data_IF_716965816237
#
_entry.id   IF_716965816237
#
_cell.length_a   1.000
_cell.length_b   1.000
_cell.length_c   1.000
_cell.angle_alpha   90.00
_cell.angle_beta   90.00
_cell.angle_gamma   90.00
#
_symmetry.space_group_name_H-M   'P 1'
#
loop_
_entity.id
_entity.type
_entity.pdbx_description
1 polymer ?
#
# COMPACT_ATOMS: atom_id res chain seq x y z
N UNK A 1 -13.15 7.34 -10.67
CA UNK A 1 -13.04 7.20 -8.51
C UNK A 1 -13.61 9.04 -8.42
N UNK A 2 -12.71 9.99 -8.37
CA UNK A 2 -13.15 11.40 -7.75
C UNK A 2 -14.17 11.80 -8.78
N UNK A 3 -14.92 11.67 -10.10
CA UNK A 3 -15.72 11.89 -10.73
C UNK A 3 -17.01 11.22 -10.07
N UNK A 4 -16.93 9.23 -9.39
CA UNK A 4 -17.89 8.98 -8.88
C UNK A 4 -18.51 9.03 -7.53
N UNK A 5 -17.74 9.98 -6.79
CA UNK A 5 -17.66 10.69 -5.47
C UNK A 5 -18.48 11.71 -5.61
N UNK A 6 -17.68 12.71 -6.64
CA UNK A 6 -19.25 14.14 -7.06
C UNK A 6 -20.05 13.31 -7.62
N UNK A 7 -20.63 12.27 -8.09
CA UNK A 7 -21.60 11.65 -8.57
C UNK A 7 -22.41 11.44 -7.37
N UNK A 8 -21.68 10.29 -6.34
CA UNK A 8 -22.27 9.98 -5.04
C UNK A 8 -22.99 11.22 -4.22
N UNK A 9 -22.01 12.48 -3.87
CA UNK A 9 -22.47 13.54 -3.76
C UNK A 9 -24.06 14.35 -4.12
N UNK A 10 -23.70 13.55 -5.25
CA UNK A 10 -25.23 14.33 -6.36
C UNK A 10 -27.03 13.77 -6.13
N UNK A 11 -26.61 12.39 -5.72
CA UNK A 11 -27.58 11.30 -5.73
C UNK A 11 -28.14 11.16 -4.82
N UNK A 12 -28.39 12.15 -3.52
CA UNK A 12 -29.79 12.68 -2.37
C UNK A 12 -30.73 12.49 -2.40
N UNK A 13 -30.90 11.07 -1.78
CA UNK A 13 -32.37 10.99 -0.89
C UNK A 13 -32.27 9.43 0.12
N UNK A 14 -31.12 9.10 0.80
CA UNK A 14 -31.29 8.20 1.55
C UNK A 14 -30.48 9.07 2.51
N UNK A 15 -30.66 9.04 3.84
CA UNK A 15 -29.63 10.02 4.84
C UNK A 15 -29.00 8.59 5.75
N UNK A 16 -27.57 8.17 5.24
CA UNK A 16 -27.16 6.99 5.79
C UNK A 16 -26.94 7.69 7.38
N UNK A 17 -27.87 6.57 8.62
CA UNK A 17 -27.39 7.60 9.52
C UNK A 17 -26.00 7.44 10.38
N UNK A 18 -25.02 6.69 9.00
CA UNK A 18 -23.67 6.44 9.78
C UNK A 18 -23.12 7.55 10.14
N UNK A 19 -22.37 8.05 11.19
CA UNK A 19 -21.37 9.55 11.33
C UNK A 19 -20.40 9.54 10.44
N UNK A 20 -19.96 8.38 10.05
CA UNK A 20 -18.30 8.20 9.15
C UNK A 20 -19.01 8.38 8.16
N UNK A 21 -20.13 8.40 7.16
CA UNK A 21 -20.40 8.20 5.96
C UNK A 21 -20.66 9.98 6.23
N UNK A 22 -21.33 10.68 6.78
CA UNK A 22 -21.49 12.05 7.17
C UNK A 22 -20.28 12.26 6.98
N UNK A 23 -18.75 12.53 7.45
CA UNK A 23 -17.98 13.05 7.91
C UNK A 23 -17.06 12.82 6.52
N UNK A 24 -17.31 11.71 5.73
CA UNK A 24 -16.44 11.19 4.16
C UNK A 24 -17.22 12.29 3.30
N UNK A 25 -18.34 12.50 3.50
CA UNK A 25 -19.58 13.12 2.45
C UNK A 25 -18.68 15.19 2.51
N UNK A 26 -18.78 15.27 3.62
CA UNK A 26 -18.08 16.32 3.58
C UNK A 26 -16.98 16.85 3.32
N UNK A 27 -15.97 16.12 3.16
CA UNK A 27 -14.67 16.23 3.21
C UNK A 27 -14.53 16.42 1.37
N UNK A 28 -13.81 17.81 0.89
CA UNK A 28 -13.34 18.10 -0.09
C UNK A 28 -12.24 16.84 -0.70
N UNK A 29 -12.08 15.50 -1.47
CA UNK A 29 -11.20 14.97 -1.66
C UNK A 29 -10.70 15.32 -2.97
N UNK A 30 -11.13 16.16 -3.94
CA UNK A 30 -10.53 16.57 -4.88
C UNK A 30 -9.26 17.85 -4.41
N UNK A 31 -9.78 18.47 -3.17
CA UNK A 31 -8.93 19.54 -2.72
C UNK A 31 -7.31 18.84 -2.10
N UNK A 32 -8.07 17.74 -1.18
CA UNK A 32 -6.69 17.14 -0.35
C UNK A 32 -6.00 16.70 -1.58
N UNK A 33 -6.62 15.65 -2.71
CA UNK A 33 -5.29 15.13 -3.50
C UNK A 33 -4.96 16.20 -4.64
N UNK A 34 -5.31 17.40 -4.69
CA UNK A 34 -4.24 18.32 -5.40
C UNK A 34 -3.00 18.87 -4.04
N UNK A 35 -3.67 19.06 -3.12
CA UNK A 35 -2.82 18.95 -1.84
C UNK A 35 -1.50 18.34 -1.78
N UNK A 36 -2.18 17.28 -1.85
CA UNK A 36 -1.12 15.92 -1.42
C UNK A 36 -0.16 15.75 -2.95
N UNK A 37 -0.42 15.98 -3.83
CA UNK A 37 0.05 16.41 -5.29
C UNK A 37 1.11 17.23 -4.84
N UNK A 38 0.54 18.81 -4.85
CA UNK A 38 1.71 19.84 -4.29
C UNK A 38 2.44 19.74 -3.34
N UNK A 39 2.80 18.51 -2.57
CA UNK A 39 3.48 18.18 -1.20
C UNK A 39 4.48 17.36 -1.34
N UNK A 40 4.23 15.83 -2.30
CA UNK A 40 4.94 14.82 -2.55
C UNK A 40 5.71 15.50 -4.10
N UNK A 41 5.53 16.17 -4.84
CA UNK A 41 6.33 16.51 -5.98
C UNK A 41 7.71 17.38 -4.83
N UNK A 42 7.22 17.86 -3.69
CA UNK A 42 8.25 18.61 -3.31
C UNK A 42 9.39 17.80 -2.36
N UNK A 43 9.57 16.47 -2.30
CA UNK A 43 9.80 14.82 -1.75
C UNK A 43 10.64 14.72 -3.03
N UNK A 44 11.79 14.28 -2.73
CA UNK A 44 12.85 13.58 -3.61
C UNK A 44 12.90 11.83 -3.14
N UNK A 45 12.07 11.41 -3.65
CA UNK A 45 11.74 9.79 -3.44
C UNK A 45 12.04 9.31 -5.04
N UNK A 46 13.12 8.09 -4.66
CA UNK A 46 13.14 7.74 -6.55
C UNK A 46 11.89 6.59 -6.94
N UNK A 47 11.94 6.46 -8.31
CA UNK A 47 10.96 5.96 -8.83
C UNK A 47 11.18 4.55 -9.15
N UNK A 48 10.86 3.46 -8.36
CA UNK A 48 11.05 1.83 -8.84
C UNK A 48 9.87 1.13 -8.96
N UNK A 49 9.99 -0.33 -9.43
CA UNK A 49 9.05 -0.95 -9.07
C UNK A 49 8.47 -1.14 -7.92
N UNK A 50 7.52 -1.03 -7.60
CA UNK A 50 6.76 -0.80 -6.30
C UNK A 50 5.92 -2.19 -5.61
N UNK A 51 5.59 -2.57 -4.87
CA UNK A 51 4.43 -3.68 -4.41
C UNK A 51 3.33 -2.52 -4.49
N UNK A 52 3.09 -1.80 -3.78
CA UNK A 52 1.76 -0.74 -3.62
C UNK A 52 1.10 -1.66 -2.61
N UNK A 53 1.07 -2.79 -1.80
CA UNK A 53 0.21 -3.52 -0.95
C UNK A 53 1.73 -4.38 0.14
N UNK A 54 2.17 -4.15 0.58
CA UNK A 54 2.88 -4.85 1.70
C UNK A 54 2.43 -4.96 3.06
N UNK A 55 1.40 -5.56 3.02
CA UNK A 55 0.77 -6.23 4.24
C UNK A 55 1.19 -7.64 4.52
N UNK A 56 0.82 -7.85 5.77
CA UNK A 56 1.85 -8.71 6.36
C UNK A 56 1.33 -10.41 5.63
N UNK A 57 -0.12 -10.50 5.45
CA UNK A 57 -0.23 -11.54 4.35
C UNK A 57 -0.06 -11.78 2.65
N UNK A 58 0.91 -11.01 2.32
CA UNK A 58 1.74 -10.79 0.78
C UNK A 58 3.29 -11.09 1.26
N UNK A 59 3.44 -11.23 2.38
CA UNK A 59 5.40 -12.01 3.16
C UNK A 59 4.69 -12.80 3.33
N UNK A 60 5.35 -14.41 3.01
CA UNK A 60 5.83 -15.39 2.92
C UNK A 60 7.10 -15.56 3.24
N UNK A 61 7.17 -16.51 4.38
CA UNK A 61 8.27 -17.13 4.71
C UNK A 61 8.47 -18.58 4.26
N UNK A 62 9.41 -18.73 3.56
CA UNK A 62 9.81 -20.44 3.05
C UNK A 62 10.56 -21.18 3.94
N UNK A 63 10.03 -21.71 4.62
CA UNK A 63 10.90 -22.73 5.70
C UNK A 63 11.51 -24.22 4.87
N UNK A 64 11.55 -24.18 3.63
CA UNK A 64 12.37 -25.53 2.94
C UNK A 64 13.71 -25.29 2.98
N UNK A 65 14.59 -24.10 3.10
CA UNK A 65 15.70 -24.41 2.78
C UNK A 65 16.52 -23.85 4.35
N UNK A 66 17.80 -24.15 4.55
CA UNK A 66 18.30 -24.08 5.67
C UNK A 66 18.81 -22.62 5.90
N UNK A 67 18.33 -21.78 5.10
CA UNK A 67 18.32 -19.68 5.20
C UNK A 67 16.61 -19.44 4.88
N UNK A 68 16.07 -18.75 6.07
CA UNK A 68 14.43 -18.75 5.97
C UNK A 68 14.38 -17.38 4.82
N UNK A 69 13.87 -17.49 3.68
CA UNK A 69 13.68 -16.46 2.58
C UNK A 69 12.49 -16.00 2.85
N UNK A 70 12.61 -14.80 2.51
CA UNK A 70 10.98 -14.05 2.62
C UNK A 70 10.66 -14.01 0.53
N UNK A 71 9.57 -14.31 0.75
CA UNK A 71 8.53 -14.41 -0.70
C UNK A 71 7.71 -13.45 -0.79
N UNK A 72 7.46 -12.55 -1.47
CA UNK A 72 6.93 -11.36 -1.79
C UNK A 72 5.83 -12.09 -2.89
N UNK A 73 3.66 -11.81 -2.63
CA UNK A 73 2.78 -12.87 -3.83
C UNK A 73 2.05 -11.58 -3.73
N UNK A 74 1.05 -11.47 -4.82
CA UNK A 74 -0.21 -10.57 -5.04
C UNK A 74 0.20 -9.76 -5.09
N UNK A 75 1.10 -9.50 -6.77
CA UNK A 75 1.42 -8.55 -7.07
C UNK A 75 0.25 -7.55 -7.77
N UNK A 76 -0.96 -7.27 -7.53
CA UNK A 76 -1.96 -6.89 -8.18
C UNK A 76 -2.28 -5.24 -8.64
N UNK A 77 -1.90 -4.63 -7.69
CA UNK A 77 -1.51 -3.33 -7.33
C UNK A 77 0.12 -2.64 -8.36
N UNK A 78 1.29 -3.42 -8.45
CA UNK A 78 2.19 -3.73 -8.57
C UNK A 78 2.57 -2.27 -10.11
N UNK A 79 3.18 -1.33 -9.42
CA UNK A 79 3.41 -0.77 -10.53
C UNK A 79 5.12 -0.15 -10.31
N UNK A 80 5.12 1.31 -11.04
CA UNK A 80 5.93 1.86 -11.22
C UNK A 80 5.75 2.89 -9.82
N UNK A 81 6.42 3.26 -8.72
CA UNK A 81 5.89 4.53 -8.35
C UNK A 81 7.16 4.84 -7.03
N UNK A 82 7.05 5.64 -6.91
CA UNK A 82 7.91 5.97 -5.38
C UNK A 82 7.98 5.03 -4.27
N UNK A 83 9.44 5.09 -3.91
CA UNK A 83 9.98 3.52 -2.97
C UNK A 83 9.88 4.18 -1.57
N UNK A 84 9.80 5.40 -1.30
CA UNK A 84 8.89 6.09 0.05
C UNK A 84 7.15 5.47 0.26
N UNK A 85 6.50 5.52 -1.01
CA UNK A 85 5.21 4.46 -0.57
C UNK A 85 5.06 3.29 -0.43
N UNK A 86 5.81 2.56 -1.08
CA UNK A 86 5.89 1.32 -0.14
C UNK A 86 6.57 1.33 0.95
N UNK A 87 7.34 1.54 1.47
CA UNK A 87 7.84 1.71 2.80
C UNK A 87 6.87 2.52 3.94
N UNK A 88 5.96 3.58 3.39
CA UNK A 88 5.22 4.03 4.24
C UNK A 88 4.39 3.10 4.60
N UNK A 89 3.60 2.75 3.60
CA UNK A 89 2.33 1.22 3.34
C UNK A 89 2.73 0.52 4.37
N UNK A 90 4.22 -0.44 3.91
CA UNK A 90 4.48 -1.47 5.63
C UNK A 90 4.43 -0.99 6.70
N UNK A 91 4.89 0.46 6.85
CA UNK A 91 4.68 0.85 8.45
C UNK A 91 3.57 0.99 8.65
N UNK A 92 2.75 1.64 7.80
CA UNK A 92 1.10 1.74 8.62
C UNK A 92 0.80 0.22 8.71
N UNK A 93 0.92 -0.82 7.96
CA UNK A 93 0.22 -2.30 8.15
C UNK A 93 0.51 -2.83 9.29
N UNK A 94 1.85 -2.43 9.81
CA UNK A 94 2.27 -2.29 11.34
C UNK A 94 1.12 -2.59 12.54
N UNK A 95 0.07 -1.40 12.19
CA UNK A 95 -0.66 -0.87 13.20
C UNK A 95 -1.88 -2.00 13.13
N UNK A 96 -2.36 -2.55 11.70
CA UNK A 96 -3.33 -3.35 11.24
C UNK A 96 -3.40 -4.30 12.13
N UNK A 97 -4.33 -5.10 12.75
CA UNK A 97 -4.29 -6.54 12.66
C UNK A 97 -6.10 -7.10 11.90
N UNK A 98 -5.45 -7.83 11.29
CA UNK A 98 -6.70 -8.42 10.24
C UNK A 98 -7.45 -9.68 10.23
N UNK A 99 -6.79 -10.48 11.84
CA UNK A 99 -7.38 -11.55 12.67
C UNK A 99 -8.24 -11.37 13.08
N UNK A 100 -9.14 -10.27 13.47
CA UNK A 100 -10.48 -10.30 14.56
C UNK A 100 -11.40 -10.63 13.71
N UNK A 101 -12.19 -12.08 13.86
CA UNK A 101 -13.49 -12.25 13.81
C UNK A 101 -14.37 -11.76 13.25
N UNK A 102 -14.94 -10.46 14.48
CA UNK A 102 -15.67 -10.06 14.75
C UNK A 102 -15.63 -8.37 13.94
N UNK A 103 -16.70 -7.90 13.96
CA UNK A 103 -17.11 -6.60 13.21
C UNK A 103 -16.33 -5.88 13.43
N UNK A 104 -15.72 -5.13 13.25
CA UNK A 104 -15.14 -4.68 11.89
C UNK A 104 -14.01 -5.51 10.70
N UNK A 105 -13.95 -6.78 11.45
CA UNK A 105 -13.28 -7.75 11.01
C UNK A 105 -11.35 -7.02 11.07
N UNK A 106 -11.43 -5.97 11.84
CA UNK A 106 -9.94 -5.22 11.80
C UNK A 106 -9.61 -5.02 13.61
N UNK A 107 -8.75 -4.44 13.94
CA UNK A 107 -7.99 -3.65 15.02
C UNK A 107 -7.00 -2.70 14.45
N UNK A 108 -7.08 -1.74 15.04
CA UNK A 108 -5.87 -0.87 15.04
C UNK A 108 -5.30 -0.51 16.08
N UNK A 109 -3.92 -0.42 15.96
CA UNK A 109 -2.86 -0.20 17.11
C UNK A 109 -1.77 0.71 16.78
N UNK A 110 -2.36 1.95 17.08
CA UNK A 110 -1.37 3.10 16.63
C UNK A 110 0.29 2.75 17.23
N UNK A 111 0.04 2.35 18.73
CA UNK A 111 0.98 1.93 19.02
C UNK A 111 2.27 1.35 18.77
N UNK A 112 1.84 0.53 17.59
CA UNK A 112 2.64 -0.58 17.11
C UNK A 112 3.06 0.25 15.51
N UNK A 113 3.37 1.02 15.66
CA UNK A 113 4.23 1.98 14.19
C UNK A 113 5.60 1.77 14.72
N UNK A 114 6.21 1.92 13.83
CA UNK A 114 7.54 1.67 13.98
C UNK A 114 8.21 2.79 14.27
N UNK A 115 9.16 2.92 15.27
CA UNK A 115 10.07 3.74 15.86
C UNK A 115 10.62 4.20 14.63
N UNK A 116 11.98 5.50 14.39
CA UNK A 116 12.88 5.52 14.25
C UNK A 116 14.05 4.80 13.63
N UNK A 117 14.56 4.60 15.16
CA UNK A 117 15.35 3.63 14.99
C UNK A 117 14.83 2.04 13.75
N UNK A 118 13.49 1.57 14.09
CA UNK A 118 13.10 0.43 13.51
C UNK A 118 13.03 0.73 11.64
N UNK A 119 12.03 1.82 11.40
CA UNK A 119 12.24 2.48 9.94
C UNK A 119 13.43 2.24 9.92
N UNK A 120 15.13 3.13 9.91
CA UNK A 120 16.33 3.31 9.92
C UNK A 120 16.44 1.42 9.61
N UNK A 121 16.48 0.73 10.24
CA UNK A 121 16.85 -0.30 10.00
C UNK A 121 16.12 -1.27 8.52
N UNK A 122 14.94 -0.67 8.26
CA UNK A 122 14.12 -1.29 7.43
C UNK A 122 14.60 -0.58 6.12
N UNK A 123 15.25 0.04 6.24
CA UNK A 123 15.77 1.40 4.47
C UNK A 123 16.46 0.51 3.96
N UNK A 124 16.90 -0.35 4.14
CA UNK A 124 17.89 -1.30 2.94
C UNK A 124 17.18 -2.50 2.44
N UNK A 125 16.38 -3.30 3.57
CA UNK A 125 15.31 -4.13 2.89
C UNK A 125 14.66 -4.15 1.87
N UNK A 126 14.18 -2.74 1.97
CA UNK A 126 12.70 -2.50 0.85
C UNK A 126 13.91 -1.15 -0.31
N UNK A 127 15.34 -1.31 -0.30
CA UNK A 127 16.18 -0.56 -1.40
C UNK A 127 16.45 -1.68 -2.13
N UNK A 128 16.39 -3.23 -2.06
CA UNK A 128 17.05 -4.01 -3.14
C UNK A 128 18.57 -4.81 -2.54
N UNK A 129 18.91 -4.88 -1.66
CA UNK A 129 19.73 -5.60 -1.12
C UNK A 129 19.61 -6.72 -0.44
N UNK A 130 18.43 -7.57 -0.06
CA UNK A 130 18.43 -8.68 -0.08
C UNK A 130 17.56 -9.59 -1.11
N UNK A 131 18.26 -10.33 -1.81
CA UNK A 131 18.01 -11.88 -2.14
C UNK A 131 16.40 -11.65 -2.87
N UNK A 132 15.61 -11.60 -3.02
CA UNK A 132 14.21 -11.15 -3.42
C UNK A 132 14.39 -11.07 -5.01
N UNK A 133 15.36 -11.07 -5.72
CA UNK A 133 15.71 -10.68 -7.60
C UNK A 133 16.20 -11.96 -7.85
N UNK A 134 15.87 -13.19 -7.72
CA UNK A 134 16.46 -13.98 -8.42
C UNK A 134 15.01 -15.14 -9.68
N UNK A 135 13.81 -14.66 -8.68
CA UNK A 135 12.53 -15.19 -9.77
C UNK A 135 11.91 -14.11 -10.48
N UNK A 136 11.64 -13.24 -10.06
CA UNK A 136 11.08 -11.89 -10.97
C UNK A 136 11.33 -11.55 -12.57
N UNK A 137 12.89 -11.62 -12.48
CA UNK A 137 13.67 -11.86 -13.79
C UNK A 137 12.86 -12.46 -15.33
N UNK A 138 12.22 -13.34 -15.09
CA UNK A 138 11.59 -14.34 -16.13
C UNK A 138 10.25 -14.33 -16.51
N UNK A 139 9.55 -13.30 -15.03
CA UNK A 139 8.18 -13.57 -15.85
C UNK A 139 7.56 -12.12 -16.16
N UNK A 140 8.65 -10.86 -15.79
CA UNK A 140 8.29 -9.42 -16.58
C UNK A 140 7.91 -9.36 -17.83
N UNK A 141 9.31 -10.61 -18.59
CA UNK A 141 9.35 -10.58 -19.75
C UNK A 141 7.70 -10.98 -20.72
N UNK A 142 6.79 -11.89 -19.56
CA UNK A 142 5.91 -12.34 -20.24
C UNK A 142 4.63 -10.88 -20.23
N UNK A 143 4.44 -10.16 -19.36
CA UNK A 143 3.60 -8.88 -19.05
C UNK A 143 3.93 -7.88 -20.34
N UNK A 144 5.19 -7.70 -21.08
CA UNK A 144 5.14 -7.00 -22.10
C UNK A 144 4.57 -7.21 -23.16
N UNK A 145 4.16 -8.73 -23.69
CA UNK A 145 3.35 -9.42 -24.82
C UNK A 145 1.79 -8.96 -24.59
N UNK A 146 1.17 -8.74 -23.81
CA UNK A 146 -0.43 -8.25 -24.02
C UNK A 146 -0.79 -6.66 -24.32
N UNK A 147 0.38 -6.07 -25.35
CA UNK A 147 -0.29 -4.92 -24.83
C UNK A 147 0.58 -3.72 -26.18
N UNK A 148 0.83 -4.73 -27.34
CA UNK A 148 0.45 -4.29 -29.06
C UNK A 148 -0.45 -5.24 -30.28
N UNK A 149 -1.22 -5.01 -30.08
CA UNK A 149 -2.07 -4.83 -31.50
C UNK A 149 -3.84 -5.20 -31.05
#
# INVERSE_FOLDING_TARGET
WLQTIDEAKQKENQVDENPIAETIYKLDLQREVNWLREHLMKVKSQVVFCHNDLQEGNILIREDQDDPALVLIDFEYCSYNYRGFDLANHFIEWTYDYTKTEYPNYSVHKEYYPSEDQMVSMSPLISGATKIVLSIKRDISVCNTFGVH
#
